data_IF_224422044498
#
_entry.id   IF_224422044498
#
_cell.length_a   1.000
_cell.length_b   1.000
_cell.length_c   1.000
_cell.angle_alpha   90.00
_cell.angle_beta   90.00
_cell.angle_gamma   90.00
#
_symmetry.space_group_name_H-M   'P 1'
#
loop_
_entity.id
_entity.type
_entity.pdbx_description
1 polymer ?
#
# COMPACT_ATOMS: atom_id res chain seq x y z
N UNK A 1 -22.00 -10.51 1.33
CA UNK A 1 -22.06 -10.34 0.09
C UNK A 1 -23.15 -8.92 -0.11
N UNK A 2 -24.43 -8.78 0.18
CA UNK A 2 -25.25 -7.10 0.02
C UNK A 2 -24.34 -5.95 0.89
N UNK A 3 -23.45 -6.12 1.66
CA UNK A 3 -22.84 -4.99 1.91
C UNK A 3 -21.72 -3.85 0.75
N UNK A 4 -20.95 -4.94 0.33
CA UNK A 4 -20.26 -4.93 -0.58
C UNK A 4 -20.54 -4.07 -1.70
N UNK A 5 -22.03 -4.44 -2.32
CA UNK A 5 -23.01 -3.75 -3.11
C UNK A 5 -22.55 -2.57 -3.28
N UNK A 6 -23.78 -2.16 -2.05
CA UNK A 6 -23.71 -0.67 -1.63
C UNK A 6 -22.64 0.12 -1.62
N UNK A 7 -21.61 -0.09 -1.54
CA UNK A 7 -20.06 0.50 -1.60
C UNK A 7 -19.53 1.02 -3.09
N UNK A 8 -19.97 0.02 -3.59
CA UNK A 8 -19.78 -0.47 -5.63
C UNK A 8 -20.48 0.89 -6.07
N UNK A 9 -22.00 0.93 -5.50
CA UNK A 9 -22.83 1.52 -6.03
C UNK A 9 -22.52 3.13 -5.43
N UNK A 10 -22.37 3.60 -4.27
CA UNK A 10 -21.84 4.49 -3.87
C UNK A 10 -20.31 5.45 -4.78
N UNK A 11 -19.71 4.61 -4.85
CA UNK A 11 -18.34 4.98 -5.57
C UNK A 11 -18.65 5.23 -7.25
N UNK A 12 -20.08 4.64 -7.35
CA UNK A 12 -20.05 4.63 -8.97
C UNK A 12 -19.20 4.04 -10.18
N UNK A 13 -18.25 3.16 -9.05
CA UNK A 13 -17.30 2.79 -10.31
C UNK A 13 -17.62 1.17 -10.40
N UNK A 14 -17.38 0.50 -11.87
CA UNK A 14 -17.64 -0.72 -12.18
C UNK A 14 -17.08 -1.86 -11.05
N UNK A 15 -17.71 -2.62 -10.55
CA UNK A 15 -16.92 -3.76 -9.84
C UNK A 15 -15.73 -4.72 -9.97
N UNK A 16 -15.41 -4.36 -12.07
CA UNK A 16 -14.13 -4.63 -12.80
C UNK A 16 -13.20 -3.93 -11.96
N UNK A 17 -13.33 -2.43 -12.08
CA UNK A 17 -12.30 -1.33 -12.38
C UNK A 17 -11.66 -1.68 -10.60
N UNK A 18 -12.42 -1.74 -9.51
CA UNK A 18 -12.48 -2.08 -8.11
C UNK A 18 -11.62 -3.47 -8.13
N UNK A 19 -11.37 -4.47 -8.64
CA UNK A 19 -10.70 -5.97 -8.61
C UNK A 19 -9.55 -5.38 -9.27
N UNK A 20 -9.47 -4.97 -10.65
CA UNK A 20 -8.29 -4.37 -11.14
C UNK A 20 -7.34 -3.87 -10.17
N UNK A 21 -8.06 -2.75 -9.32
CA UNK A 21 -6.99 -1.35 -8.33
C UNK A 21 -7.07 -2.16 -7.55
N UNK A 22 -7.54 -3.29 -6.80
CA UNK A 22 -7.39 -4.26 -5.56
C UNK A 22 -5.75 -5.48 -5.81
N UNK A 23 -6.13 -5.97 -7.48
CA UNK A 23 -4.88 -6.59 -7.95
C UNK A 23 -3.70 -5.62 -8.24
N UNK A 24 -3.69 -4.40 -8.96
CA UNK A 24 -2.71 -3.64 -8.85
C UNK A 24 -1.94 -3.35 -7.45
N UNK A 25 -2.59 -2.72 -6.22
CA UNK A 25 -2.31 -2.71 -4.91
C UNK A 25 -1.42 -3.73 -3.99
N UNK A 26 -1.89 -4.97 -4.26
CA UNK A 26 -1.61 -6.18 -3.80
C UNK A 26 0.01 -6.11 -4.03
N UNK A 27 -0.38 -6.29 -5.55
CA UNK A 27 1.10 -6.18 -6.54
C UNK A 27 2.34 -4.83 -6.18
N UNK A 28 1.83 -3.90 -5.79
CA UNK A 28 2.46 -2.65 -5.43
C UNK A 28 2.96 -3.34 -3.73
N UNK A 29 2.01 -3.77 -2.56
CA UNK A 29 2.18 -4.38 -1.82
C UNK A 29 3.19 -5.18 -1.41
N UNK A 30 3.44 -6.34 -2.46
CA UNK A 30 4.37 -7.00 -2.52
C UNK A 30 5.82 -6.82 -2.89
N UNK A 31 5.78 -6.01 -4.48
CA UNK A 31 6.97 -5.02 -4.59
C UNK A 31 7.57 -3.99 -3.47
N UNK A 32 7.23 -3.45 -2.82
CA UNK A 32 7.52 -2.64 -1.98
C UNK A 32 7.86 -3.12 -0.22
N UNK A 33 7.35 -4.61 -0.37
CA UNK A 33 8.20 -5.58 1.17
C UNK A 33 7.14 -5.52 1.57
N UNK A 34 5.79 -5.20 1.51
CA UNK A 34 4.96 -5.08 2.76
C UNK A 34 4.39 -6.01 3.75
N UNK A 35 4.84 -7.43 3.03
CA UNK A 35 5.03 -8.84 4.01
C UNK A 35 5.87 -8.92 4.72
N UNK A 36 7.21 -8.51 4.47
CA UNK A 36 8.53 -8.76 5.06
C UNK A 36 8.41 -7.65 6.29
N UNK A 37 8.11 -6.22 5.97
CA UNK A 37 7.82 -5.13 6.91
C UNK A 37 6.80 -5.72 8.17
N UNK A 38 5.78 -6.52 8.17
CA UNK A 38 4.75 -7.00 8.66
C UNK A 38 5.11 -8.16 9.29
N UNK A 39 6.28 -9.24 8.75
CA UNK A 39 6.73 -10.46 9.42
C UNK A 39 7.67 -9.66 10.61
N UNK A 40 8.74 -8.53 10.32
CA UNK A 40 9.58 -7.68 11.11
C UNK A 40 9.07 -7.23 12.49
N UNK A 41 8.02 -6.70 11.43
CA UNK A 41 7.04 -5.49 13.02
C UNK A 41 6.47 -6.69 14.03
N UNK A 42 5.87 -8.02 13.90
CA UNK A 42 5.18 -8.74 14.68
C UNK A 42 6.24 -9.27 15.61
N UNK A 43 7.51 -10.06 14.59
CA UNK A 43 8.68 -10.66 15.17
C UNK A 43 9.20 -9.66 16.28
N UNK A 44 9.77 -7.86 16.12
CA UNK A 44 10.58 -7.53 16.87
C UNK A 44 10.24 -7.03 18.28
N UNK A 45 8.72 -7.25 18.41
CA UNK A 45 8.14 -7.21 19.28
C UNK A 45 7.37 -8.27 20.38
N UNK A 46 7.57 -9.57 19.64
CA UNK A 46 7.74 -10.90 20.72
C UNK A 46 8.72 -10.80 21.28
N UNK A 47 9.60 -10.18 21.51
CA UNK A 47 10.94 -9.93 22.50
C UNK A 47 10.56 -9.54 23.50
N UNK A 48 9.91 -8.16 23.27
CA UNK A 48 9.45 -7.58 24.84
C UNK A 48 9.13 -8.61 25.95
N UNK A 49 9.25 -8.84 27.06
CA UNK A 49 8.61 -9.59 27.81
C UNK A 49 7.35 -9.12 28.66
N UNK A 50 6.58 -8.95 27.71
CA UNK A 50 4.97 -8.10 27.86
C UNK A 50 3.93 -9.45 28.32
N UNK A 51 3.40 -9.24 29.41
CA UNK A 51 2.06 -10.79 29.51
C UNK A 51 1.58 -11.31 28.04
N UNK A 52 1.54 -11.84 27.61
CA UNK A 52 0.61 -13.20 26.67
C UNK A 52 0.09 -12.73 26.34
N UNK A 53 -1.35 -11.89 26.81
CA UNK A 53 -2.42 -11.52 26.48
C UNK A 53 -2.66 -10.18 25.81
N UNK A 54 -1.51 -9.34 26.61
CA UNK A 54 -1.30 -8.02 25.56
C UNK A 54 -0.05 -8.44 24.60
N UNK A 55 0.17 -9.31 24.08
CA UNK A 55 0.92 -9.43 23.06
C UNK A 55 0.01 -9.24 21.57
N UNK A 56 -1.12 -10.49 21.87
CA UNK A 56 -2.49 -10.54 20.48
C UNK A 56 -2.26 -9.31 20.33
N UNK A 57 -3.26 -8.03 20.80
CA UNK A 57 -3.97 -7.29 20.80
C UNK A 57 -2.48 -6.37 19.74
N UNK A 58 -1.83 -6.08 20.70
CA UNK A 58 -0.57 -5.43 20.35
C UNK A 58 0.15 -5.65 18.58
N UNK A 59 -0.17 -7.10 18.45
CA UNK A 59 0.47 -7.62 16.92
C UNK A 59 -0.76 -7.14 16.03
N UNK A 60 -2.36 -7.18 16.49
CA UNK A 60 -2.97 -6.71 15.82
C UNK A 60 -3.21 -5.05 15.31
N UNK A 61 -2.78 -4.52 16.56
CA UNK A 61 -2.92 -2.89 16.08
C UNK A 61 -1.70 -2.55 14.97
N UNK A 62 -0.53 -3.79 15.40
CA UNK A 62 0.67 -3.38 14.63
C UNK A 62 0.57 -3.18 13.45
N UNK A 63 0.04 -4.57 13.50
CA UNK A 63 -0.65 -4.89 10.98
C UNK A 63 -0.98 -3.73 10.89
N UNK A 64 -2.42 -4.01 11.69
CA UNK A 64 -3.59 -2.88 11.02
C UNK A 64 -2.81 -1.34 11.04
N UNK A 65 -1.98 -0.82 11.83
CA UNK A 65 -1.37 0.45 11.48
C UNK A 65 -0.54 0.66 10.64
N UNK A 66 0.43 -0.62 10.04
CA UNK A 66 1.18 -0.85 9.08
C UNK A 66 0.14 -0.62 7.38
N UNK A 67 -0.75 -1.87 7.56
CA UNK A 67 -1.59 -2.16 6.43
C UNK A 67 -1.93 -0.61 6.11
N UNK A 68 -2.83 0.05 7.26
CA UNK A 68 -3.62 1.30 7.21
C UNK A 68 -2.33 2.53 6.63
N UNK A 69 -1.03 2.35 6.87
CA UNK A 69 0.19 3.42 6.27
C UNK A 69 0.39 3.32 4.83
N UNK A 70 0.53 1.99 4.29
CA UNK A 70 0.60 1.43 3.03
C UNK A 70 -0.65 2.08 2.88
N UNK A 71 -2.10 1.73 2.65
CA UNK A 71 -3.21 1.92 2.27
C UNK A 71 -3.39 3.60 2.13
N UNK A 72 -3.03 4.48 2.97
CA UNK A 72 -3.21 5.59 2.74
C UNK A 72 -1.86 6.42 2.26
N UNK A 73 -0.50 5.94 2.37
CA UNK A 73 0.38 6.64 1.56
C UNK A 73 1.27 5.35 0.67
N UNK A 74 1.32 4.28 0.47
CA UNK A 74 2.20 3.32 -0.27
C UNK A 74 3.72 3.65 0.18
N UNK A 75 3.60 3.79 1.49
CA UNK A 75 5.53 4.24 2.32
C UNK A 75 5.80 5.12 2.29
N UNK A 76 5.37 6.26 1.58
CA UNK A 76 5.74 7.58 1.07
C UNK A 76 6.54 8.91 1.86
N UNK A 77 5.44 8.64 3.11
CA UNK A 77 5.21 8.86 4.57
C UNK A 77 6.65 9.03 5.45
N UNK A 78 7.58 7.69 4.96
CA UNK A 78 8.86 7.39 5.88
C UNK A 78 9.77 7.72 4.34
N UNK A 79 9.69 8.55 4.04
CA UNK A 79 10.79 8.69 3.01
C UNK A 79 10.75 10.56 2.63
N UNK A 80 12.07 11.14 2.77
CA UNK A 80 11.81 12.22 2.75
C UNK A 80 11.05 12.80 2.06
N UNK A 81 10.52 14.11 1.23
CA UNK A 81 10.19 14.55 0.22
C UNK A 81 10.66 14.91 -1.17
N UNK A 82 11.96 14.87 -0.96
CA UNK A 82 12.60 14.86 -2.22
C UNK A 82 13.19 13.39 -2.90
N UNK A 83 12.84 12.33 -2.07
CA UNK A 83 12.67 11.05 -2.42
C UNK A 83 11.63 10.66 -3.11
N UNK A 84 10.58 11.23 -2.94
CA UNK A 84 9.01 10.82 -3.05
C UNK A 84 8.85 11.41 -4.88
N UNK A 85 7.97 10.73 -5.49
CA UNK A 85 7.57 10.65 -7.08
C UNK A 85 6.92 12.29 -6.76
N UNK A 86 7.04 12.82 -8.02
CA UNK A 86 6.56 14.04 -8.25
C UNK A 86 4.82 13.95 -8.62
N UNK A 87 3.88 14.51 -7.89
CA UNK A 87 2.38 14.35 -8.04
C UNK A 87 2.41 14.02 -9.68
N UNK A 88 1.04 13.27 -10.39
CA UNK A 88 0.86 13.73 -11.93
C UNK A 88 -0.22 14.58 -11.96
N UNK A 89 -1.36 14.92 -10.90
CA UNK A 89 -2.23 16.05 -10.61
C UNK A 89 -1.67 17.09 -9.74
N UNK A 90 -2.50 18.20 -9.70
CA UNK A 90 -2.66 19.02 -8.67
C UNK A 90 -1.32 20.07 -9.06
N UNK A 91 -0.53 20.64 -8.22
CA UNK A 91 0.13 21.82 -7.75
C UNK A 91 1.86 20.74 -8.33
N UNK A 92 1.58 19.29 -8.75
CA UNK A 92 2.75 18.30 -9.10
C UNK A 92 4.17 18.45 -8.46
N UNK A 93 3.74 18.42 -7.16
CA UNK A 93 4.66 18.48 -5.63
C UNK A 93 5.27 17.49 -5.65
N UNK A 94 6.30 16.61 -4.43
CA UNK A 94 6.45 15.31 -4.41
C UNK A 94 5.25 14.99 -3.68
N UNK A 95 4.76 13.38 -3.42
CA UNK A 95 3.13 13.27 -3.29
C UNK A 95 3.45 13.23 -1.47
N UNK A 96 2.16 13.40 -0.94
CA UNK A 96 2.40 13.86 0.62
C UNK A 96 2.96 15.42 0.83
N UNK A 97 3.26 16.22 0.18
CA UNK A 97 4.38 16.85 0.47
C UNK A 97 3.68 17.56 1.63
N UNK A 98 2.75 17.69 1.79
CA UNK A 98 1.72 18.96 3.04
C UNK A 98 2.04 18.28 3.98
N UNK A 99 2.14 16.98 4.73
CA UNK A 99 2.54 16.30 5.74
C UNK A 99 3.87 17.05 6.03
N UNK A 100 4.74 17.44 5.37
CA UNK A 100 5.95 17.93 5.54
C UNK A 100 6.65 19.02 5.70
N UNK A 101 5.47 19.94 5.98
CA UNK A 101 5.57 21.40 5.60
C UNK A 101 6.44 21.59 7.42
N UNK A 102 7.72 21.74 7.11
CA UNK A 102 8.40 22.34 8.48
C UNK A 102 7.58 23.76 8.76
N UNK A 103 7.59 23.93 10.20
CA UNK A 103 7.07 25.01 10.95
C UNK A 103 8.43 25.76 11.09
N UNK A 104 8.79 27.51 10.61
CA UNK A 104 9.40 27.94 10.89
C UNK A 104 9.14 28.68 12.27
N UNK A 105 9.69 28.35 13.34
CA UNK A 105 9.20 29.02 14.68
C UNK A 105 7.86 28.16 15.47
N UNK A 106 7.77 29.02 16.02
CA UNK A 106 7.09 28.62 17.24
C UNK A 106 5.05 28.47 16.45
N UNK A 107 4.82 29.04 15.33
CA UNK A 107 3.37 28.75 14.68
C UNK A 107 3.45 28.75 13.60
N UNK A 108 1.79 27.62 13.20
CA UNK A 108 2.34 27.78 11.72
C UNK A 108 1.90 29.20 10.63
N UNK A 109 2.61 29.09 9.88
CA UNK A 109 2.22 29.97 8.77
C UNK A 109 0.70 29.75 7.86
N UNK A 110 -0.20 30.14 8.54
CA UNK A 110 -1.54 30.05 7.65
C UNK A 110 -1.80 30.93 7.01
N UNK A 111 -1.88 30.42 5.77
CA UNK A 111 -2.64 31.30 4.21
C UNK A 111 -4.13 31.90 4.45
N UNK A 112 -3.54 33.01 3.94
CA UNK A 112 -5.45 33.90 3.77
C UNK A 112 -6.59 33.15 3.33
N UNK A 113 -6.26 32.15 2.79
CA UNK A 113 -7.46 31.05 2.29
C UNK A 113 -6.83 29.36 2.41
N UNK A 114 -7.85 28.83 3.20
CA UNK A 114 -7.30 27.38 3.73
C UNK A 114 -7.59 26.68 2.11
N UNK A 115 -6.25 25.70 2.47
CA UNK A 115 -6.09 24.50 1.37
C UNK A 115 -7.03 23.46 1.27
N UNK A 116 -7.63 23.02 0.61
CA UNK A 116 -8.69 21.74 0.23
C UNK A 116 -7.82 20.74 0.52
N UNK A 117 -6.97 20.01 1.64
CA UNK A 117 -6.69 19.28 1.88
C UNK A 117 -7.33 18.04 1.30
N UNK A 118 -8.68 17.81 1.41
CA UNK A 118 -9.24 16.49 0.71
C UNK A 118 -9.20 16.40 -0.53
N UNK A 119 -8.96 17.38 -1.72
CA UNK A 119 -8.54 17.58 -2.75
C UNK A 119 -7.00 16.99 -3.10
N UNK A 120 -6.14 17.98 -1.98
CA UNK A 120 -4.60 17.76 -2.42
C UNK A 120 -4.50 16.25 -2.57
N UNK A 121 -5.19 15.49 -0.89
CA UNK A 121 -4.88 14.30 -0.49
C UNK A 121 -5.41 13.15 -1.83
N UNK A 122 -6.51 13.69 -2.47
CA UNK A 122 -7.19 13.07 -3.76
C UNK A 122 -6.35 12.69 -4.67
N UNK A 123 -5.34 14.23 -5.35
CA UNK A 123 -4.75 14.46 -6.19
C UNK A 123 -3.51 13.17 -6.19
N UNK A 124 -3.16 13.81 -4.81
CA UNK A 124 -1.90 12.96 -4.39
C UNK A 124 -1.94 11.17 -4.82
N UNK A 125 -2.91 10.58 -3.70
CA UNK A 125 -3.07 9.34 -3.72
C UNK A 125 -3.76 8.78 -5.17
N UNK A 126 -4.88 9.65 -6.26
CA UNK A 126 -4.51 8.93 -7.23
C UNK A 126 -3.24 8.94 -8.55
N UNK A 127 -2.59 10.34 -8.22
CA UNK A 127 -1.40 10.07 -8.78
C UNK A 127 0.00 9.11 -8.06
N UNK A 128 -0.42 8.66 -7.07
CA UNK A 128 0.28 7.70 -6.26
C UNK A 128 0.01 6.27 -7.07
N UNK A 129 -1.10 5.84 -7.30
CA UNK A 129 -1.74 4.70 -7.94
C UNK A 129 -1.28 4.92 -9.34
N UNK A 130 -1.81 5.78 -10.22
CA UNK A 130 -0.98 5.72 -11.53
C UNK A 130 0.69 5.44 -11.77
N UNK A 131 1.18 6.01 -10.71
CA UNK A 131 2.75 6.04 -10.55
C UNK A 131 3.15 4.28 -9.86
N UNK A 132 2.47 3.70 -9.35
CA UNK A 132 2.88 2.80 -8.60
C UNK A 132 2.55 1.30 -9.33
N UNK A 133 1.15 1.61 -10.21
CA UNK A 133 0.68 0.72 -11.12
C UNK A 133 1.72 0.29 -12.79
N UNK A 134 1.77 1.71 -13.19
CA UNK A 134 2.84 1.57 -14.24
C UNK A 134 4.24 0.85 -13.43
N UNK A 135 4.75 1.17 -12.60
CA UNK A 135 5.87 0.27 -11.98
C UNK A 135 5.74 -1.16 -12.08
N UNK A 136 4.59 -1.48 -11.77
CA UNK A 136 4.12 -2.99 -11.52
C UNK A 136 4.51 -4.06 -13.22
N UNK A 137 4.25 -2.95 -13.77
CA UNK A 137 4.34 -3.53 -15.46
C UNK A 137 5.94 -5.22 -15.31
N UNK A 138 6.80 -4.18 -14.87
CA UNK A 138 8.00 -5.06 -14.74
C UNK A 138 7.54 -6.00 -13.25
N UNK A 139 7.65 -5.79 -12.17
CA UNK A 139 7.06 -6.95 -11.20
C UNK A 139 6.17 -8.29 -11.70
N UNK A 140 5.22 -8.36 -12.53
CA UNK A 140 4.89 -9.27 -13.39
C UNK A 140 5.35 -9.88 -13.93
N UNK A 141 6.25 -9.54 -14.63
CA UNK A 141 6.96 -10.65 -15.36
C UNK A 141 8.06 -11.84 -14.72
N UNK A 142 8.18 -11.18 -13.45
CA UNK A 142 9.20 -12.36 -12.46
C UNK A 142 8.14 -12.61 -11.82
N UNK A 143 6.83 -12.71 -11.65
CA UNK A 143 6.45 -14.15 -11.06
C UNK A 143 5.59 -15.05 -11.36
N UNK A 144 5.32 -14.70 -13.16
CA UNK A 144 5.09 -16.08 -13.89
C UNK A 144 5.99 -16.82 -14.39
N UNK A 145 5.49 -17.75 -13.08
CA UNK A 145 6.12 -19.21 -12.74
C UNK A 145 7.79 -19.33 -13.69
N UNK A 146 8.76 -19.19 -12.71
CA UNK A 146 10.02 -19.88 -13.94
C UNK A 146 10.23 -20.96 -14.12
N UNK A 147 10.56 -21.10 -15.52
CA UNK A 147 10.99 -22.42 -15.95
C UNK A 147 10.74 -23.73 -15.35
N UNK A 148 11.53 -23.37 -14.00
CA UNK A 148 12.15 -24.57 -13.40
C UNK A 148 10.84 -24.90 -12.23
N UNK A 149 9.81 -24.11 -11.91
CA UNK A 149 8.68 -24.10 -11.25
C UNK A 149 7.74 -24.53 -11.96
N UNK A 150 7.22 -24.63 -13.38
CA UNK A 150 6.71 -25.03 -14.52
C UNK A 150 6.90 -26.46 -13.99
N UNK A 151 8.40 -26.94 -14.22
CA UNK A 151 8.64 -28.37 -14.28
C UNK A 151 8.09 -28.81 -13.18
N UNK A 152 8.38 -28.61 -12.08
CA UNK A 152 7.99 -28.79 -10.18
C UNK A 152 6.66 -28.82 -10.32
N UNK A 153 5.90 -28.29 -10.90
CA UNK A 153 5.04 -28.59 -10.59
C UNK A 153 4.00 -29.34 -11.88
N UNK A 154 4.57 -29.69 -13.04
CA UNK A 154 4.61 -30.97 -14.06
C UNK A 154 4.94 -32.18 -13.86
N UNK A 155 5.81 -31.93 -12.90
CA UNK A 155 6.24 -33.89 -11.88
C UNK A 155 5.35 -33.99 -10.84
N UNK A 156 4.54 -32.70 -10.09
CA UNK A 156 3.62 -33.12 -9.45
C UNK A 156 2.47 -33.92 -9.91
N UNK A 157 1.83 -33.13 -10.38
CA UNK A 157 1.07 -33.17 -11.69
C UNK A 157 0.73 -34.79 -12.42
N UNK A 158 1.86 -35.28 -12.76
CA UNK A 158 2.34 -36.52 -13.30
C UNK A 158 2.06 -37.36 -12.23
N UNK A 159 2.66 -37.07 -11.04
CA UNK A 159 2.38 -37.85 -9.49
C UNK A 159 1.07 -38.36 -9.21
N UNK A 160 0.40 -37.10 -9.55
CA UNK A 160 -1.54 -37.40 -9.64
C UNK A 160 -2.16 -38.00 -10.50
N UNK A 161 -1.64 -38.07 -11.72
CA UNK A 161 -2.28 -38.89 -12.91
C UNK A 161 -1.80 -40.44 -13.35
N UNK A 162 -0.84 -40.60 -12.10
CA UNK A 162 -0.23 -41.98 -12.26
C UNK A 162 -0.87 -42.64 -10.78
N UNK A 163 -1.83 -42.34 -10.43
CA UNK A 163 -2.47 -43.23 -9.58
C UNK A 163 -4.27 -43.32 -9.99
#
# INVERSE_FOLDING_TARGET
LSRRQHLLDLLELPAEAIALLVKELVVCAERLDLPLQLSNALLKRAQSGVRRENLVQRQVLTAQLLLNDFAAWFGHTAQPAGQRPTGLLGAKQPLFAFYQKEMPGRFPHLAAQADDQSVIFADDWISGIAIHTQKNVGHRKGKEITPEQNEAMGRVIQAFKAR
#
